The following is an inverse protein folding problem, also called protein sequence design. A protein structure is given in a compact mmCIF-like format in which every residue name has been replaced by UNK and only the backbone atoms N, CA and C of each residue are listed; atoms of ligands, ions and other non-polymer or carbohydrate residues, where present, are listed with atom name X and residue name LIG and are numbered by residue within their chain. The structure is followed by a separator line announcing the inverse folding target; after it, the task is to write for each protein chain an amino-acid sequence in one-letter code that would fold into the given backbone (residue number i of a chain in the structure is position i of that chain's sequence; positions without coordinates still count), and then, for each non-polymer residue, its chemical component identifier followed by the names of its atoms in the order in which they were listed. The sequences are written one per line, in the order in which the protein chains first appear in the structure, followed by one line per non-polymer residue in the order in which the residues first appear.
data_IF_469765864523
#
_entry.id   IF_469765864523
#
_cell.length_a   1.000
_cell.length_b   1.000
_cell.length_c   1.000
_cell.angle_alpha   90.00
_cell.angle_beta   90.00
_cell.angle_gamma   90.00
#
_symmetry.space_group_name_H-M   'P 1'
#
loop_
_entity.id
_entity.type
_entity.pdbx_description
1 polymer ?
#
# COMPACT_ATOMS: atom_id res chain seq x y z
N UNK A 1 3.88 -23.33 -6.70
CA UNK A 1 4.53 -23.94 -4.93
C UNK A 1 4.92 -22.75 -4.52
N UNK A 2 4.78 -22.00 -3.24
CA UNK A 2 5.55 -21.31 -2.70
C UNK A 2 6.64 -22.17 -2.17
N UNK A 3 7.97 -21.64 -2.45
CA UNK A 3 8.97 -22.01 -2.34
C UNK A 3 9.45 -21.49 -0.35
N UNK A 4 10.12 -22.29 0.33
CA UNK A 4 10.45 -22.09 1.36
C UNK A 4 10.85 -20.49 2.03
N UNK A 5 11.46 -20.18 0.87
CA UNK A 5 12.53 -18.82 1.27
C UNK A 5 10.91 -18.12 1.22
N UNK A 6 10.26 -18.36 0.08
CA UNK A 6 8.63 -17.18 0.10
C UNK A 6 7.86 -17.53 1.26
N UNK A 7 7.96 -18.51 2.09
CA UNK A 7 6.80 -18.72 3.90
C UNK A 7 7.80 -17.86 4.30
N UNK A 8 9.67 -17.93 4.71
CA UNK A 8 9.86 -17.28 5.44
C UNK A 8 9.46 -15.31 5.41
N UNK A 9 9.72 -15.13 4.10
CA UNK A 9 9.76 -13.93 3.64
C UNK A 9 8.05 -13.13 4.18
N UNK A 10 7.21 -13.69 4.03
CA UNK A 10 5.97 -13.89 3.79
C UNK A 10 5.90 -13.96 5.91
N UNK A 11 5.97 -14.57 6.75
CA UNK A 11 6.28 -14.67 8.05
C UNK A 11 6.85 -13.18 8.33
N UNK A 12 7.49 -12.58 7.81
CA UNK A 12 8.51 -11.45 7.76
C UNK A 12 7.81 -10.25 7.79
N UNK A 13 7.13 -10.17 6.81
CA UNK A 13 6.00 -9.54 6.48
C UNK A 13 4.93 -9.13 7.06
N UNK A 14 4.51 -10.27 7.71
CA UNK A 14 3.34 -9.95 8.59
C UNK A 14 3.48 -9.88 10.16
N UNK A 15 4.75 -10.29 10.55
CA UNK A 15 5.50 -9.61 12.04
C UNK A 15 5.74 -8.25 11.10
N UNK A 16 5.88 -7.46 10.36
CA UNK A 16 6.20 -6.00 10.67
C UNK A 16 5.24 -5.25 10.15
N UNK A 17 3.93 -5.70 9.60
CA UNK A 17 3.08 -5.14 9.13
C UNK A 17 1.73 -5.28 10.66
N UNK A 18 1.72 -6.08 11.74
CA UNK A 18 0.94 -5.87 12.62
C UNK A 18 1.62 -4.62 13.35
N UNK A 19 2.30 -4.04 13.58
CA UNK A 19 2.70 -3.01 13.88
C UNK A 19 2.79 -1.70 13.95
N UNK A 20 2.54 -0.48 14.78
CA UNK A 20 2.16 1.03 14.32
C UNK A 20 3.44 1.62 13.59
N UNK A 21 2.99 2.09 12.74
CA UNK A 21 3.69 3.20 11.78
C UNK A 21 4.77 4.11 11.81
N UNK A 22 5.81 3.48 12.26
CA UNK A 22 7.05 4.25 12.95
C UNK A 22 8.06 4.60 11.25
N UNK A 23 7.89 5.83 10.84
CA UNK A 23 8.59 6.44 9.50
C UNK A 23 10.28 6.12 9.73
N UNK A 24 10.58 6.04 11.29
CA UNK A 24 12.25 6.16 10.92
C UNK A 24 12.50 4.43 11.05
N UNK A 25 11.62 3.33 10.88
CA UNK A 25 12.29 2.10 10.19
C UNK A 25 12.36 2.13 8.96
N UNK A 26 12.09 3.16 7.91
CA UNK A 26 12.28 3.33 7.04
C UNK A 26 13.75 4.09 6.15
N UNK A 27 14.67 4.50 7.59
CA UNK A 27 15.45 5.61 7.31
C UNK A 27 16.89 5.24 7.02
N UNK A 28 17.01 3.43 7.07
CA UNK A 28 18.37 3.03 6.33
C UNK A 28 17.90 2.71 5.01
N UNK A 29 19.84 3.29 4.22
CA UNK A 29 20.00 3.14 3.11
C UNK A 29 19.13 1.81 2.32
N UNK A 30 19.05 0.48 2.77
CA UNK A 30 18.79 -0.42 2.63
C UNK A 30 16.87 -0.52 2.42
N UNK A 31 16.46 -0.34 3.54
CA UNK A 31 15.30 -0.51 3.34
C UNK A 31 14.37 0.98 2.78
N UNK A 32 14.88 1.78 3.19
CA UNK A 32 14.42 2.93 1.96
C UNK A 32 14.38 2.88 0.11
N UNK A 33 15.48 2.08 0.19
CA UNK A 33 15.69 1.48 -1.36
C UNK A 33 15.06 0.37 -1.76
N UNK A 34 14.65 -0.58 -1.00
CA UNK A 34 13.85 -1.89 -1.19
C UNK A 34 12.34 -1.70 -0.84
N UNK A 35 11.71 -0.46 -0.29
CA UNK A 35 10.82 -0.18 0.02
C UNK A 35 10.15 0.72 -1.27
N UNK A 36 8.71 0.34 -1.20
CA UNK A 36 7.34 1.86 -2.28
C UNK A 36 6.54 1.83 -1.47
N UNK A 37 5.51 2.83 -2.16
CA UNK A 37 4.15 3.22 -1.53
C UNK A 37 3.71 2.34 -0.69
N UNK A 38 3.73 0.88 -1.80
CA UNK A 38 2.50 0.06 -1.52
C UNK A 38 3.14 -0.66 0.23
N UNK A 39 4.62 -0.88 -0.14
CA UNK A 39 4.73 -2.00 1.13
C UNK A 39 4.91 -0.47 1.97
N UNK A 40 5.23 0.57 2.19
CA UNK A 40 4.81 1.43 3.33
C UNK A 40 3.16 1.62 3.72
N UNK A 41 2.20 1.71 3.04
CA UNK A 41 0.76 1.16 2.90
C UNK A 41 0.53 -0.03 3.96
N UNK A 42 1.19 -0.80 3.93
CA UNK A 42 0.59 -1.79 4.61
C UNK A 42 1.74 -2.16 5.70
N UNK A 43 3.11 -1.22 5.56
CA UNK A 43 3.68 -0.83 7.02
C UNK A 43 4.96 -1.99 6.81
N UNK A 44 5.10 -3.35 5.67
CA UNK A 44 6.40 -3.40 5.39
C UNK A 44 7.52 -2.49 5.56
N UNK A 45 8.59 -3.17 6.67
CA UNK A 45 9.97 -2.64 6.15
C UNK A 45 11.01 -4.25 5.51
N UNK A 46 10.50 -5.19 5.13
CA UNK A 46 11.23 -6.61 4.45
C UNK A 46 12.00 -5.96 3.27
N UNK A 47 12.82 -5.99 2.86
CA UNK A 47 13.97 -5.75 2.05
C UNK A 47 13.34 -6.87 0.78
N UNK A 48 11.88 -6.54 -0.14
CA UNK A 48 11.96 -7.09 -1.14
C UNK A 48 10.79 -6.94 -1.62
N UNK A 49 11.21 -5.70 -3.00
CA UNK A 49 11.07 -4.89 -4.00
C UNK A 49 9.58 -6.12 -4.42
N UNK A 50 10.21 -6.89 -5.17
CA UNK A 50 9.55 -7.55 -5.71
C UNK A 50 7.89 -8.20 -5.63
N UNK A 51 7.56 -8.01 -4.14
CA UNK A 51 6.68 -8.62 -3.25
C UNK A 51 5.61 -7.51 -3.19
N UNK A 52 6.30 -5.92 -3.61
CA UNK A 52 5.80 -5.02 -3.60
C UNK A 52 4.95 -4.79 -4.77
N UNK A 53 3.95 -5.21 -5.32
CA UNK A 53 3.20 -4.84 -6.52
C UNK A 53 1.84 -6.06 -6.15
N UNK A 54 0.85 -4.96 -6.34
CA UNK A 54 -0.39 -5.66 -6.04
C UNK A 54 -0.68 -7.13 -6.58
N UNK A 55 -1.07 -7.47 -5.94
CA UNK A 55 -1.42 -9.25 -6.46
C UNK A 55 0.03 -10.60 -6.11
N UNK A 56 1.20 -9.79 -6.16
CA UNK A 56 2.31 -10.49 -5.66
C UNK A 56 2.16 -11.57 -4.44
N UNK A 57 2.20 -10.52 -3.11
CA UNK A 57 1.89 -11.24 -1.81
C UNK A 57 1.35 -12.56 -1.68
N UNK A 58 0.08 -12.10 -2.44
CA UNK A 58 -1.05 -13.68 -2.34
C UNK A 58 -0.55 -14.46 -3.55
N UNK A 59 0.52 -14.38 -4.12
CA UNK A 59 1.09 -15.50 -4.99
C UNK A 59 0.24 -15.39 -6.40
N UNK A 60 -0.35 -14.47 -6.31
CA UNK A 60 -1.07 -14.34 -7.73
C UNK A 60 0.08 -13.56 -9.09
N UNK A 61 -0.28 -13.60 -10.21
CA UNK A 61 0.57 -13.27 -10.87
C UNK A 61 0.24 -11.44 -11.28
N UNK A 62 1.06 -10.94 -10.84
CA UNK A 62 1.01 -9.06 -10.25
C UNK A 62 0.59 -9.11 -12.06
N UNK A 63 -0.42 -8.03 -11.99
CA UNK A 63 -0.65 -7.00 -12.73
C UNK A 63 0.07 -6.61 -13.61
N UNK A 64 0.64 -6.78 -15.07
CA UNK A 64 1.42 -6.10 -16.22
C UNK A 64 0.95 -5.12 -16.71
N UNK A 65 2.32 -3.79 -16.84
CA UNK A 65 1.34 -2.53 -17.28
C UNK A 65 1.30 -2.60 -18.53
N UNK A 66 -0.45 -1.82 -19.06
CA UNK A 66 -0.99 -1.53 -18.50
C UNK A 66 -1.69 -1.91 -17.97
N UNK A 67 -2.16 -2.15 -16.61
CA UNK A 67 -3.14 -2.62 -15.60
C UNK A 67 -4.41 -2.83 -16.08
N UNK A 68 -5.41 -3.82 -16.03
CA UNK A 68 -6.24 -4.21 -16.92
C UNK A 68 -7.77 -3.16 -16.01
N UNK A 69 -7.82 -3.55 -14.47
CA UNK A 69 -8.92 -2.29 -14.16
C UNK A 69 -8.59 -1.99 -13.24
N UNK A 70 -9.67 -1.27 -12.39
CA UNK A 70 -9.54 -0.68 -11.29
C UNK A 70 -10.23 -1.80 -10.48
N UNK A 71 -11.21 -2.46 -10.30
CA UNK A 71 -11.59 -3.36 -9.99
C UNK A 71 -10.94 -4.71 -9.77
N UNK A 72 -10.22 -5.21 -10.70
CA UNK A 72 -9.29 -5.96 -10.18
C UNK A 72 -7.97 -6.14 -9.24
N UNK A 73 -7.41 -4.52 -9.60
CA UNK A 73 -6.56 -4.00 -8.11
C UNK A 73 -6.85 -4.00 -7.00
N UNK A 74 -8.48 -3.70 -6.86
CA UNK A 74 -8.92 -3.94 -5.44
C UNK A 74 -9.10 -5.19 -4.90
N UNK A 75 -9.47 -5.94 -5.54
CA UNK A 75 -9.68 -7.62 -5.56
C UNK A 75 -8.23 -8.44 -4.90
N UNK A 76 -7.46 -7.51 -6.20
CA UNK A 76 -6.18 -8.21 -5.74
C UNK A 76 -5.03 -7.63 -4.07
N UNK A 77 -5.56 -6.34 -4.26
CA UNK A 77 -4.92 -5.75 -2.70
C UNK A 77 -6.23 -6.49 -1.69
N UNK A 78 -6.95 -6.91 -1.88
CA UNK A 78 -7.69 -7.54 -0.67
C UNK A 78 -6.90 -8.99 -0.15
N UNK A 79 -6.82 -9.62 -1.61
CA UNK A 79 -5.56 -10.87 -1.14
C UNK A 79 -4.75 -10.59 -0.65
N UNK A 80 -3.89 -9.77 -0.79
CA UNK A 80 -2.89 -9.35 -0.57
C UNK A 80 -2.64 -9.46 1.24
N UNK A 81 -3.45 -8.33 1.40
CA UNK A 81 -3.80 -8.11 2.99
C UNK A 81 -4.37 -9.29 3.76
N UNK A 82 -5.05 -9.61 3.30
CA UNK A 82 -5.63 -11.15 3.93
C UNK A 82 -4.41 -12.47 3.88
N UNK A 83 -3.90 -12.56 3.05
CA UNK A 83 -2.57 -13.06 3.02
C UNK A 83 -1.26 -12.79 4.17
N UNK A 84 -1.53 -11.82 4.50
CA UNK A 84 -0.55 -11.27 5.79
C UNK A 84 -1.50 -10.85 7.00
N UNK A 85 -2.94 -11.78 6.89
CA UNK A 85 -3.14 -11.56 8.38
C UNK A 85 -4.10 -10.25 8.76
N UNK A 86 -4.20 -9.28 7.55
CA UNK A 86 -4.78 -7.94 7.79
C UNK A 86 -6.07 -7.83 7.15
N UNK A 87 -7.01 -7.22 8.25
CA UNK A 87 -8.32 -7.02 7.96
C UNK A 87 -8.70 -5.88 6.86
N UNK A 88 -8.80 -5.62 5.25
CA UNK A 88 -9.34 -4.40 4.69
C UNK A 88 -10.78 -4.61 4.70
N UNK A 89 -11.24 -3.21 4.60
CA UNK A 89 -12.55 -3.09 3.59
C UNK A 89 -12.60 -1.53 3.37
N UNK A 90 -13.69 -1.18 2.33
CA UNK A 90 -14.15 0.31 2.14
C UNK A 90 -14.22 1.41 3.52
N UNK A 91 -14.07 2.31 2.87
CA UNK A 91 -13.70 3.43 4.31
C UNK A 91 -14.06 4.74 3.52
N UNK A 92 -14.10 5.61 4.31
CA UNK A 92 -13.64 7.36 4.10
C UNK A 92 -12.88 7.60 4.55
N UNK A 93 -12.92 9.40 4.22
CA UNK A 93 -11.98 10.39 5.05
C UNK A 93 -11.79 10.28 6.27
N UNK A 94 -13.69 10.60 6.35
CA UNK A 94 -14.64 11.13 7.64
C UNK A 94 -14.37 9.60 8.69
N UNK A 95 -14.50 8.60 8.02
CA UNK A 95 -14.56 7.53 9.22
C UNK A 95 -13.58 7.24 10.62
N UNK A 96 -14.20 7.68 11.43
CA UNK A 96 -13.69 7.43 12.45
C UNK A 96 -12.61 5.84 12.84
N UNK A 97 -11.38 5.11 13.30
CA UNK A 97 -10.73 4.69 13.54
C UNK A 97 -10.02 4.49 14.59
N UNK A 98 -9.91 3.22 15.17
CA UNK A 98 -9.68 2.47 16.69
C UNK A 98 -7.59 2.91 16.43
N UNK A 99 -7.14 2.34 17.33
CA UNK A 99 -6.33 2.34 17.55
C UNK A 99 -5.20 1.02 17.20
N UNK A 100 -6.11 0.40 16.94
CA UNK A 100 -5.36 -1.18 15.84
C UNK A 100 -5.34 -1.01 14.66
N UNK A 101 -6.09 0.26 14.12
CA UNK A 101 -6.46 0.09 12.82
C UNK A 101 -5.91 1.44 12.10
N UNK A 102 -5.91 1.48 10.73
CA UNK A 102 -5.27 2.85 9.73
C UNK A 102 -5.54 2.80 8.66
N UNK A 103 -5.50 3.84 7.91
CA UNK A 103 -6.25 3.76 6.69
C UNK A 103 -5.53 3.76 5.45
N UNK A 104 -5.49 3.02 4.38
CA UNK A 104 -5.14 3.85 2.75
C UNK A 104 -5.60 4.42 1.97
N UNK A 105 -5.07 5.21 1.24
CA UNK A 105 -5.70 5.60 -0.21
C UNK A 105 -4.86 5.26 -1.35
N UNK A 106 -5.74 4.47 -2.06
CA UNK A 106 -5.53 4.27 -4.03
C UNK A 106 -5.75 4.95 -4.85
N UNK A 107 -4.44 5.97 -5.24
CA UNK A 107 -4.47 6.60 -5.94
C UNK A 107 -4.19 5.78 -7.51
N UNK A 108 -4.74 6.18 -8.88
CA UNK A 108 -3.75 5.59 -10.26
C UNK A 108 -4.29 6.62 -11.28
N UNK A 109 -3.28 6.50 -12.20
CA UNK A 109 -2.82 6.90 -13.16
C UNK A 109 -3.45 6.45 -14.07
N UNK A 110 -4.29 7.40 -15.29
CA UNK A 110 -4.85 6.75 -16.47
C UNK A 110 -5.05 7.87 -16.99
N UNK A 111 -5.05 7.36 -18.44
CA UNK A 111 -4.76 8.04 -19.38
C UNK A 111 -6.31 8.03 -20.50
N UNK A 112 -5.89 8.97 -21.57
CA UNK A 112 -7.43 8.68 -22.89
C UNK A 112 -7.60 6.80 -23.08
N UNK A 113 -6.54 6.32 -23.04
CA UNK A 113 -7.19 4.67 -23.06
C UNK A 113 -7.96 3.89 -21.89
N UNK A 114 -7.91 4.87 -20.87
CA UNK A 114 -8.68 3.80 -19.88
C UNK A 114 -7.97 3.14 -18.87
N UNK A 115 -7.00 2.41 -19.49
CA UNK A 115 -5.98 1.92 -18.57
C UNK A 115 -5.13 2.02 -17.74
N UNK A 116 -4.79 2.23 -16.03
CA UNK A 116 -4.18 1.68 -14.94
C UNK A 116 -2.40 1.89 -15.63
N UNK A 117 -1.47 2.94 -16.02
CA UNK A 117 -0.16 2.84 -16.08
C UNK A 117 0.69 3.14 -14.82
N UNK A 118 -0.22 3.51 -13.51
CA UNK A 118 0.86 3.56 -12.16
C UNK A 118 -0.37 3.59 -11.40
N UNK A 119 0.01 3.04 -9.59
CA UNK A 119 -0.86 3.60 -9.19
C UNK A 119 -0.02 4.01 -7.71
N UNK A 120 -0.07 4.57 -7.01
CA UNK A 120 0.30 4.97 -5.78
C UNK A 120 -0.77 4.93 -4.30
N UNK A 121 -0.03 4.71 -3.38
CA UNK A 121 -0.65 4.68 -2.02
C UNK A 121 -0.27 5.55 -0.98
N UNK A 122 -1.16 5.95 -0.10
CA UNK A 122 -0.65 7.13 1.05
C UNK A 122 -1.45 6.16 2.20
N UNK A 123 -0.90 6.70 3.28
CA UNK A 123 -1.38 5.80 4.95
C UNK A 123 -1.51 7.19 5.85
N UNK A 124 -3.05 6.78 6.51
CA UNK A 124 -3.59 7.37 7.68
C UNK A 124 -3.39 6.70 8.61
N UNK A 125 -2.83 7.19 9.56
CA UNK A 125 -2.22 6.55 11.06
C UNK A 125 -2.21 7.71 12.07
N UNK A 126 -2.62 7.66 13.10
CA UNK A 126 -2.31 8.92 14.18
C UNK A 126 -2.52 10.33 13.55
N UNK A 127 -3.84 10.40 13.09
CA UNK A 127 -4.45 11.80 12.49
C UNK A 127 -4.02 12.47 11.61
N UNK A 128 -3.09 11.69 11.03
CA UNK A 128 -1.79 12.53 9.99
C UNK A 128 -2.29 11.19 8.13
N UNK A 129 -2.16 11.78 7.30
CA UNK A 129 -1.70 11.17 6.21
C UNK A 129 -0.04 11.09 5.54
N UNK A 130 0.47 10.22 5.66
CA UNK A 130 1.86 10.33 4.46
C UNK A 130 2.31 9.34 3.98
N UNK A 131 3.30 9.54 3.22
CA UNK A 131 3.62 8.35 1.75
C UNK A 131 4.93 8.32 2.02
N UNK A 132 5.24 7.30 0.84
CA UNK A 132 6.70 7.09 0.50
C UNK A 132 6.66 6.75 -1.13
N UNK A 133 7.90 7.48 -1.57
CA UNK A 133 7.91 7.26 -2.89
C UNK A 133 8.92 6.14 -2.82
N UNK A 134 8.87 5.13 -3.52
CA UNK A 134 10.12 4.33 -3.78
C UNK A 134 11.48 4.92 -2.85
N UNK A 135 12.63 5.40 -3.32
CA UNK A 135 14.02 4.95 -2.52
C UNK A 135 13.59 6.67 -1.92
N UNK A 136 12.72 7.15 -1.92
CA UNK A 136 12.54 8.71 -1.00
C UNK A 136 11.78 7.93 0.79
N UNK A 137 12.51 9.24 1.23
CA UNK A 137 12.15 9.39 2.70
C UNK A 137 10.64 9.17 2.87
N UNK A 138 9.83 8.45 3.89
CA UNK A 138 8.46 9.00 3.99
C UNK A 138 8.10 10.45 4.34
N UNK A 139 7.51 10.79 4.31
CA UNK A 139 7.11 12.28 4.46
C UNK A 139 5.55 12.47 4.44
N UNK A 140 5.16 13.80 5.52
CA UNK A 140 3.89 14.40 5.55
C UNK A 140 3.24 14.72 4.54
N UNK A 141 1.98 14.44 4.75
CA UNK A 141 1.11 15.40 4.08
C UNK A 141 0.15 15.86 4.03
N UNK A 142 -0.44 16.09 5.58
CA UNK A 142 -1.63 16.74 6.25
C UNK A 142 -2.51 15.99 6.59
N UNK A 143 -3.21 16.32 7.25
CA UNK A 143 -4.95 15.70 7.82
C UNK A 143 -5.91 15.89 7.13
N UNK A 144 -5.84 16.09 5.31
CA UNK A 144 -6.83 15.72 4.22
C UNK A 144 -5.85 15.56 3.40
N UNK A 145 -6.55 14.37 2.48
CA UNK A 145 -6.13 14.35 0.96
C UNK A 145 -6.73 14.87 0.19
N UNK A 146 -7.91 16.15 0.67
CA UNK A 146 -7.99 17.01 -0.47
C UNK A 146 -6.54 18.07 -1.06
N UNK A 147 -7.16 17.73 -2.72
CA UNK A 147 -6.20 18.20 -3.24
C UNK A 147 -4.37 17.28 -4.31
N UNK A 148 -4.43 16.29 -3.11
CA UNK A 148 -3.78 15.27 -3.07
C UNK A 148 -3.50 14.13 -4.07
N UNK A 149 -3.05 14.24 -5.23
CA UNK A 149 -3.75 13.22 -6.32
C UNK A 149 -4.66 13.41 -6.65
N UNK A 150 -5.48 14.46 -6.78
CA UNK A 150 -6.59 14.40 -7.07
C UNK A 150 -7.12 15.23 -8.51
N UNK A 151 -5.63 14.99 -9.41
CA UNK A 151 -5.55 15.68 -10.88
C UNK A 151 -5.23 15.04 -11.65
N UNK A 152 -5.52 15.13 -12.83
CA UNK A 152 -5.54 14.68 -14.38
C UNK A 152 -3.69 14.04 -14.70
N UNK A 153 -3.28 13.55 -14.65
CA UNK A 153 -4.10 11.84 -15.08
C UNK A 153 -4.21 11.38 -13.80
N UNK A 154 -4.40 11.48 -12.61
CA UNK A 154 -3.92 11.16 -11.61
C UNK A 154 -5.86 10.90 -10.81
N UNK A 155 -6.32 10.24 -10.13
CA UNK A 155 -7.22 10.11 -9.47
C UNK A 155 -7.69 9.00 -8.62
N UNK A 156 -7.99 9.55 -7.07
CA UNK A 156 -8.54 8.49 -5.88
C UNK A 156 -9.41 7.55 -6.70
N UNK A 157 -9.10 6.28 -6.11
CA UNK A 157 -9.90 4.82 -6.63
C UNK A 157 -10.89 4.89 -4.98
N UNK A 158 -9.96 4.75 -3.77
CA UNK A 158 -10.78 4.51 -2.86
C UNK A 158 -9.88 4.60 -1.39
N UNK A 159 -10.79 5.06 -0.29
CA UNK A 159 -10.18 4.85 0.79
C UNK A 159 -10.36 3.45 1.49
N UNK A 160 -9.77 2.48 2.24
CA UNK A 160 -9.72 1.39 2.76
C UNK A 160 -9.64 1.81 4.27
N UNK A 161 -10.10 0.88 5.30
CA UNK A 161 -9.74 0.74 6.52
C UNK A 161 -9.11 -0.54 7.03
N UNK A 162 -7.89 -0.37 7.57
CA UNK A 162 -7.11 -2.02 7.71
C UNK A 162 -7.46 -1.95 8.92
N UNK A 163 -7.36 -3.55 9.55
CA UNK A 163 -7.40 -3.33 10.48
C UNK A 163 -6.23 -4.66 11.33
N UNK A 164 -5.80 -4.28 12.00
CA UNK A 164 -4.10 -5.27 12.55
C UNK A 164 -4.87 -6.70 13.59
#
# INVERSE_FOLDING_TARGET
MTSTNDVLLLDRIRETTHQKLDKTRYDTTLVRNTTNCYSYAMGSTVSCLNLYRVGAISGRKPLEEPYFSTGENIKLLYEDFKEIDLTIERSSEEEVISENQYKIALFVKVYADNKIHDFHFTRFEDGRWSEKFRWQLPRDIGTSLKNEYNYWPWRLVGIFKVTR
#
